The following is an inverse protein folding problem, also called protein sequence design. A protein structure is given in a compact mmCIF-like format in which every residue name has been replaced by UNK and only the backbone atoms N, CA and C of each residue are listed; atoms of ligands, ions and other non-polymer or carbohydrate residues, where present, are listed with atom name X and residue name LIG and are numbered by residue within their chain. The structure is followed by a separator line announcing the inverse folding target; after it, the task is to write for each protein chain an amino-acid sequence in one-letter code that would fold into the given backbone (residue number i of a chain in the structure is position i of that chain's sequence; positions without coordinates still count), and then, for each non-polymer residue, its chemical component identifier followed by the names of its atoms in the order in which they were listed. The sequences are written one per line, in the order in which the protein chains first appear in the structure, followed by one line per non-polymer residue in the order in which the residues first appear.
data_IF_758599329699
#
_entry.id   IF_758599329699
#
_cell.length_a   1.000
_cell.length_b   1.000
_cell.length_c   1.000
_cell.angle_alpha   90.00
_cell.angle_beta   90.00
_cell.angle_gamma   90.00
#
_symmetry.space_group_name_H-M   'P 1'
#
loop_
_entity.id
_entity.type
_entity.pdbx_description
1 polymer ?
#
# COMPACT_ATOMS: atom_id res chain seq x y z
N UNK A 1 21.20 -52.15 24.91
CA UNK A 1 21.06 -52.37 23.82
C UNK A 1 19.75 -52.61 23.35
N UNK A 2 19.21 -51.60 22.97
CA UNK A 2 18.00 -51.28 22.27
C UNK A 2 17.11 -52.48 21.73
N UNK A 3 16.22 -53.16 21.74
CA UNK A 3 15.75 -54.48 21.39
C UNK A 3 16.01 -54.28 19.83
N UNK A 4 16.30 -55.43 18.89
CA UNK A 4 16.56 -55.36 18.03
C UNK A 4 15.29 -54.63 17.08
N UNK A 5 13.97 -55.10 17.26
CA UNK A 5 12.64 -54.32 17.07
C UNK A 5 12.97 -52.69 17.30
N UNK A 6 13.49 -52.34 18.46
CA UNK A 6 13.50 -50.97 18.27
C UNK A 6 14.39 -50.15 17.46
N UNK A 7 15.52 -50.81 17.22
CA UNK A 7 16.20 -50.56 16.08
C UNK A 7 15.46 -50.94 14.63
N UNK A 8 14.61 -51.33 14.46
CA UNK A 8 13.81 -51.91 13.04
C UNK A 8 13.42 -50.80 13.02
N UNK A 9 12.26 -50.27 14.53
CA UNK A 9 10.80 -49.26 14.05
C UNK A 9 11.89 -47.93 13.85
N UNK A 10 12.89 -47.29 14.67
CA UNK A 10 13.78 -46.88 14.02
C UNK A 10 14.43 -46.00 12.98
N UNK A 11 15.04 -47.05 12.23
CA UNK A 11 15.31 -47.41 10.89
C UNK A 11 13.98 -47.17 10.14
N UNK A 12 12.96 -47.83 9.92
CA UNK A 12 11.79 -47.25 9.01
C UNK A 12 11.32 -45.90 9.50
N UNK A 13 11.52 -45.80 10.92
CA UNK A 13 10.95 -44.35 10.79
C UNK A 13 12.03 -43.47 10.46
N UNK A 14 13.02 -43.42 10.47
CA UNK A 14 13.93 -42.54 9.44
C UNK A 14 14.01 -42.43 8.35
N UNK A 15 13.27 -44.00 7.83
CA UNK A 15 13.25 -43.74 6.18
C UNK A 15 12.05 -43.16 5.40
N UNK A 16 11.07 -43.56 6.66
CA UNK A 16 9.97 -42.92 5.64
C UNK A 16 9.33 -41.99 6.34
N UNK A 17 10.33 -40.99 7.69
CA UNK A 17 9.96 -40.07 8.34
C UNK A 17 8.33 -39.83 9.14
N UNK A 18 7.85 -40.38 9.02
CA UNK A 18 6.93 -40.78 10.12
C UNK A 18 7.03 -42.55 10.56
N UNK A 19 5.73 -42.89 11.55
CA UNK A 19 6.36 -43.98 12.02
C UNK A 19 5.34 -44.80 11.23
N UNK A 20 5.81 -45.85 11.17
CA UNK A 20 4.62 -47.32 10.03
C UNK A 20 3.38 -47.17 10.51
N UNK A 21 3.21 -47.41 11.90
CA UNK A 21 2.13 -47.28 12.28
C UNK A 21 0.86 -46.11 12.16
N UNK A 22 1.36 -44.92 11.90
CA UNK A 22 0.73 -43.64 11.51
C UNK A 22 0.48 -43.63 9.82
N UNK A 23 0.93 -44.72 8.89
CA UNK A 23 0.30 -45.03 7.86
C UNK A 23 -1.00 -45.75 7.77
N UNK A 24 -0.91 -46.55 8.99
CA UNK A 24 -2.03 -47.50 8.45
C UNK A 24 -3.29 -46.87 9.35
N UNK A 25 -3.08 -46.08 10.43
CA UNK A 25 -3.98 -45.45 11.18
C UNK A 25 -4.75 -44.08 9.95
N UNK A 26 -4.12 -43.84 9.28
CA UNK A 26 -3.93 -43.16 8.32
C UNK A 26 -5.25 -43.77 7.38
N UNK A 27 -4.81 -45.20 7.01
CA UNK A 27 -5.84 -45.61 5.91
C UNK A 27 -7.13 -46.24 6.71
N UNK A 28 -6.71 -46.28 8.05
CA UNK A 28 -7.96 -47.17 8.75
C UNK A 28 -9.07 -45.54 8.68
N UNK A 29 -8.54 -44.74 9.10
CA UNK A 29 -9.56 -43.49 9.00
C UNK A 29 -9.87 -42.98 7.46
N UNK A 30 -9.36 -42.84 6.61
CA UNK A 30 -9.58 -42.87 5.47
C UNK A 30 -10.76 -43.56 5.06
N UNK A 31 -10.54 -45.33 5.19
CA UNK A 31 -11.95 -46.06 4.79
C UNK A 31 -12.68 -45.90 5.52
N UNK A 32 -13.13 -45.49 6.80
CA UNK A 32 -14.36 -45.58 7.57
C UNK A 32 -14.96 -44.32 7.16
N UNK A 33 -14.31 -42.89 6.32
CA UNK A 33 -14.70 -41.92 6.31
C UNK A 33 -15.36 -42.05 4.44
N UNK A 34 -14.92 -43.08 3.80
CA UNK A 34 -14.92 -43.52 2.64
C UNK A 34 -16.37 -44.49 2.91
N UNK A 35 -16.53 -45.25 3.71
CA UNK A 35 -17.45 -46.14 4.42
C UNK A 35 -18.72 -45.35 4.66
N UNK A 36 -18.75 -43.83 5.27
CA UNK A 36 -19.74 -43.57 5.83
C UNK A 36 -20.21 -42.88 4.35
N UNK A 37 -19.28 -42.48 3.53
CA UNK A 37 -19.44 -41.35 2.50
C UNK A 37 -20.73 -41.82 1.50
N UNK A 38 -20.49 -43.63 1.43
CA UNK A 38 -20.59 -44.53 0.53
C UNK A 38 -22.38 -44.80 0.96
N UNK A 39 -22.59 -45.03 2.19
CA UNK A 39 -23.49 -45.10 2.83
C UNK A 39 -24.47 -43.65 2.66
N UNK A 40 -23.87 -42.58 2.94
CA UNK A 40 -24.66 -41.55 2.79
C UNK A 40 -25.55 -41.49 1.10
N UNK A 41 -24.20 -41.81 0.64
CA UNK A 41 -24.40 -41.77 -1.11
C UNK A 41 -25.65 -43.08 -1.62
N UNK A 42 -25.41 -44.09 -1.13
CA UNK A 42 -26.51 -45.35 -1.10
C UNK A 42 -27.89 -44.83 -0.59
N UNK A 43 -28.37 -44.20 0.71
CA UNK A 43 -29.26 -43.98 1.33
C UNK A 43 -29.93 -42.43 0.42
N UNK A 44 -29.26 -41.57 0.38
CA UNK A 44 -29.72 -40.46 -0.90
C UNK A 44 -30.09 -41.01 -2.10
N UNK A 45 -29.60 -41.94 -2.74
CA UNK A 45 -30.03 -42.74 -4.09
C UNK A 45 -30.96 -43.21 -3.93
N UNK A 46 -31.15 -44.56 -3.07
CA UNK A 46 -32.46 -45.00 -2.79
C UNK A 46 -33.78 -44.28 -2.35
N UNK A 47 -33.38 -42.61 -1.44
CA UNK A 47 -34.67 -42.29 -0.95
C UNK A 47 -34.92 -41.43 -2.45
N UNK A 48 -34.41 -40.86 -3.30
CA UNK A 48 -34.17 -40.43 -4.25
C UNK A 48 -34.71 -41.12 -4.87
N UNK A 49 -34.95 -42.05 -5.44
CA UNK A 49 -35.52 -43.13 -6.24
C UNK A 49 -36.96 -43.56 -5.96
N UNK A 50 -37.80 -43.55 -6.74
CA UNK A 50 -39.33 -43.91 -6.56
C UNK A 50 -39.68 -45.23 -6.13
N UNK A 51 -40.28 -45.12 -4.66
CA UNK A 51 -40.38 -46.65 -4.08
C UNK A 51 -41.39 -47.42 -4.93
N UNK A 52 -42.26 -47.16 -5.89
CA UNK A 52 -42.48 -48.00 -6.85
C UNK A 52 -41.09 -49.26 -7.94
N UNK A 53 -40.20 -48.15 -8.43
CA UNK A 53 -39.35 -48.93 -9.41
C UNK A 53 -38.01 -49.48 -8.00
N UNK A 54 -38.15 -49.68 -6.88
CA UNK A 54 -37.70 -50.35 -5.56
C UNK A 54 -38.28 -51.50 -5.74
N UNK A 55 -39.18 -51.79 -6.05
CA UNK A 55 -40.50 -53.35 -5.72
C UNK A 55 -41.51 -52.98 -4.57
N UNK A 56 -41.37 -52.25 -3.97
CA UNK A 56 -42.73 -51.83 -2.75
C UNK A 56 -44.52 -51.78 -3.44
N UNK A 57 -44.24 -51.33 -4.57
CA UNK A 57 -44.97 -51.68 -5.90
C UNK A 57 -46.10 -53.04 -5.93
N UNK A 58 -44.84 -54.12 -5.91
CA UNK A 58 -45.03 -56.14 -6.27
C UNK A 58 -45.07 -56.25 -5.29
N UNK A 59 -44.40 -55.70 -3.73
CA UNK A 59 -44.58 -56.13 -2.20
C UNK A 59 -46.22 -55.88 -2.22
N UNK A 60 -46.49 -54.54 -2.06
CA UNK A 60 -48.24 -54.41 -1.82
C UNK A 60 -48.71 -55.48 -2.74
N UNK A 61 -48.60 -55.03 -4.20
CA UNK A 61 -49.42 -56.18 -4.91
C UNK A 61 -49.78 -57.98 -4.28
N UNK A 62 -48.39 -58.21 -3.85
CA UNK A 62 -48.40 -59.76 -2.82
C UNK A 62 -48.74 -59.65 -2.09
N UNK A 63 -48.94 -58.81 -1.47
CA UNK A 63 -49.57 -58.73 0.41
C UNK A 63 -51.07 -57.93 0.31
N UNK A 64 -51.61 -57.51 -0.76
CA UNK A 64 -52.99 -57.42 -1.30
C UNK A 64 -53.24 -56.68 -0.11
N UNK A 65 -51.83 -55.27 0.25
CA UNK A 65 -52.43 -54.09 0.67
C UNK A 65 -52.90 -53.14 0.12
N UNK A 66 -53.69 -52.23 0.14
CA UNK A 66 -53.52 -51.01 -1.04
C UNK A 66 -52.93 -49.69 -0.50
N UNK A 67 -51.94 -49.56 -1.12
CA UNK A 67 -50.81 -48.11 -1.10
C UNK A 67 -51.62 -46.75 -0.69
N UNK A 68 -51.69 -46.28 0.51
CA UNK A 68 -52.00 -44.78 0.46
C UNK A 68 -51.65 -44.02 -0.65
N UNK A 69 -52.57 -43.14 -1.32
CA UNK A 69 -52.04 -42.32 -2.10
C UNK A 69 -52.35 -40.96 -2.04
N UNK A 70 -50.97 -39.96 -2.47
CA UNK A 70 -51.23 -38.50 -1.87
C UNK A 70 -52.45 -38.36 -2.75
N UNK A 71 -52.72 -36.34 -2.36
CA UNK A 71 -53.85 -35.78 -3.27
C UNK A 71 -53.60 -35.60 -4.88
N UNK A 72 -52.31 -36.11 -5.21
CA UNK A 72 -51.50 -35.76 -6.60
C UNK A 72 -52.05 -37.62 -7.43
N UNK A 73 -52.53 -38.63 -6.66
CA UNK A 73 -52.57 -39.51 -7.34
C UNK A 73 -51.70 -40.71 -7.70
N UNK A 74 -50.37 -40.23 -6.63
CA UNK A 74 -49.56 -41.35 -6.67
C UNK A 74 -49.28 -42.13 -5.16
N UNK A 75 -48.67 -43.11 -6.11
CA UNK A 75 -48.94 -44.56 -4.56
C UNK A 75 -47.82 -44.27 -3.62
N UNK A 76 -47.91 -43.39 -2.40
CA UNK A 76 -47.24 -43.44 -1.29
C UNK A 76 -47.01 -44.63 -0.39
N UNK A 77 -45.56 -45.00 -0.26
CA UNK A 77 -44.92 -46.08 0.56
C UNK A 77 -44.33 -45.72 1.76
N UNK A 78 -45.32 -44.72 2.59
CA UNK A 78 -44.23 -44.51 4.07
C UNK A 78 -43.42 -45.27 5.15
N UNK A 79 -44.02 -46.23 4.86
CA UNK A 79 -43.19 -47.48 5.49
C UNK A 79 -41.51 -47.81 4.34
N UNK A 80 -41.71 -47.25 3.23
CA UNK A 80 -40.55 -47.76 2.37
C UNK A 80 -39.87 -46.73 3.18
N UNK A 81 -39.67 -45.45 3.29
CA UNK A 81 -38.63 -44.90 4.11
C UNK A 81 -37.98 -45.59 5.08
N UNK A 82 -38.43 -45.74 6.22
CA UNK A 82 -38.29 -46.31 7.33
C UNK A 82 -37.69 -47.74 6.92
N UNK A 83 -38.19 -48.67 6.43
CA UNK A 83 -37.70 -50.26 6.08
C UNK A 83 -35.98 -49.46 5.42
N UNK A 84 -35.69 -48.72 4.71
CA UNK A 84 -34.86 -48.47 3.97
C UNK A 84 -33.28 -47.65 4.77
N UNK A 85 -34.43 -46.67 5.72
CA UNK A 85 -33.13 -46.32 6.88
C UNK A 85 -32.91 -47.46 7.66
N UNK A 86 -33.74 -48.64 8.47
CA UNK A 86 -32.91 -49.37 8.66
C UNK A 86 -32.52 -50.31 8.34
N UNK A 87 -32.36 -50.52 7.13
CA UNK A 87 -31.66 -51.21 6.03
C UNK A 87 -29.88 -50.89 5.95
N UNK A 88 -30.74 -49.79 5.61
CA UNK A 88 -28.71 -48.93 5.36
C UNK A 88 -28.52 -48.79 6.73
N UNK A 89 -28.88 -48.57 7.91
CA UNK A 89 -28.35 -48.57 9.39
C UNK A 89 -27.52 -50.58 9.52
N UNK A 90 -28.65 -51.18 8.90
CA UNK A 90 -28.36 -52.67 9.64
C UNK A 90 -26.52 -52.63 8.62
N UNK A 91 -27.12 -52.48 7.49
CA UNK A 91 -25.92 -52.33 6.40
C UNK A 91 -24.45 -51.79 6.59
N UNK A 92 -24.72 -50.43 7.29
CA UNK A 92 -23.60 -49.91 8.35
C UNK A 92 -23.13 -50.33 9.15
N UNK A 93 -23.62 -51.11 10.34
CA UNK A 93 -23.29 -51.87 10.99
C UNK A 93 -22.45 -52.93 11.15
N UNK A 94 -22.76 -53.64 9.73
CA UNK A 94 -22.49 -54.76 9.30
C UNK A 94 -21.10 -54.49 8.68
N UNK A 95 -20.94 -53.86 7.56
CA UNK A 95 -19.64 -52.94 7.31
C UNK A 95 -18.46 -52.25 8.20
N UNK A 96 -18.94 -52.16 9.29
CA UNK A 96 -17.83 -51.17 10.05
C UNK A 96 -17.38 -52.48 11.03
N UNK A 97 -18.23 -53.65 11.27
CA UNK A 97 -17.67 -54.20 11.98
C UNK A 97 -16.96 -55.53 10.91
N UNK A 98 -16.74 -55.58 9.60
CA UNK A 98 -15.92 -56.44 8.77
C UNK A 98 -15.28 -55.66 8.32
N UNK A 99 -15.09 -53.85 8.13
CA UNK A 99 -13.86 -53.59 8.06
C UNK A 99 -12.77 -53.33 9.07
N UNK A 100 -13.72 -53.35 10.10
CA UNK A 100 -12.57 -53.53 11.62
C UNK A 100 -11.95 -54.43 11.92
N UNK A 101 -12.49 -56.07 11.64
CA UNK A 101 -12.00 -56.86 11.55
C UNK A 101 -10.86 -57.31 10.62
N UNK A 102 -11.23 -56.64 9.04
CA UNK A 102 -10.20 -57.45 7.95
C UNK A 102 -8.97 -56.04 8.12
N UNK A 103 -9.41 -55.20 8.19
CA UNK A 103 -8.31 -54.19 8.50
C UNK A 103 -7.54 -54.50 9.91
N UNK A 104 -7.98 -54.73 11.03
CA UNK A 104 -6.81 -55.33 12.39
C UNK A 104 -5.93 -56.23 11.06
N UNK A 105 -6.45 -57.19 10.50
CA UNK A 105 -5.56 -58.59 10.00
C UNK A 105 -4.40 -57.83 8.89
N UNK A 106 -5.56 -56.63 8.41
CA UNK A 106 -4.52 -55.74 6.96
C UNK A 106 -3.09 -55.50 7.99
N UNK A 107 -3.49 -54.24 9.33
CA UNK A 107 -2.48 -53.71 9.88
C UNK A 107 -1.42 -54.90 10.11
N UNK A 108 -1.48 -56.43 10.64
CA UNK A 108 -1.17 -57.26 11.36
C UNK A 108 0.04 -57.74 10.30
N UNK A 109 -0.38 -58.02 8.94
CA UNK A 109 0.19 -58.61 7.85
C UNK A 109 0.79 -57.23 7.50
N UNK A 110 0.80 -56.08 7.50
CA UNK A 110 1.19 -55.14 6.93
C UNK A 110 2.75 -54.83 7.89
N UNK A 111 2.28 -54.86 9.18
CA UNK A 111 3.85 -54.47 9.90
C UNK A 111 4.32 -55.51 10.61
N UNK A 112 3.95 -57.08 9.67
CA UNK A 112 4.97 -57.79 9.93
C UNK A 112 5.63 -58.43 9.01
N UNK A 113 5.33 -58.04 7.50
CA UNK A 113 5.47 -58.82 6.23
C UNK A 113 6.24 -57.42 5.02
N UNK A 114 5.37 -56.64 5.04
CA UNK A 114 5.94 -55.36 4.44
C UNK A 114 6.59 -54.55 5.11
N UNK A 115 6.20 -54.01 6.08
CA UNK A 115 7.01 -52.79 6.70
C UNK A 115 7.77 -53.51 7.91
N UNK A 116 8.77 -54.18 7.39
CA UNK A 116 9.69 -55.47 8.38
C UNK A 116 10.72 -55.24 7.98
N UNK A 117 11.87 -55.29 8.24
CA UNK A 117 13.53 -55.33 8.17
C UNK A 117 13.78 -56.56 8.98
N UNK A 118 14.43 -57.78 7.95
CA UNK A 118 14.91 -58.87 9.22
C UNK A 118 15.95 -58.61 10.22
N UNK A 119 15.88 -58.73 11.10
CA UNK A 119 16.79 -58.61 12.07
C UNK A 119 17.96 -58.40 12.24
N UNK A 120 17.94 -59.77 11.17
CA UNK A 120 19.90 -60.53 10.86
C UNK A 120 20.44 -58.81 9.77
N UNK A 121 19.43 -57.86 9.33
CA UNK A 121 19.95 -57.24 8.02
C UNK A 121 19.99 -55.81 8.93
N UNK A 122 19.35 -55.75 9.84
CA UNK A 122 18.98 -54.21 10.68
C UNK A 122 20.90 -53.74 10.55
N UNK A 123 21.51 -54.26 10.95
CA UNK A 123 22.70 -53.54 11.14
C UNK A 123 23.78 -53.06 9.81
N UNK A 124 23.59 -53.80 8.84
CA UNK A 124 23.49 -53.95 7.50
C UNK A 124 23.10 -52.44 6.56
N UNK A 125 22.13 -52.43 6.78
CA UNK A 125 20.67 -51.52 6.29
C UNK A 125 21.54 -49.80 6.15
N UNK A 126 22.05 -49.45 5.49
CA UNK A 126 22.15 -48.00 5.26
C UNK A 126 21.60 -47.04 4.36
N UNK A 127 20.96 -45.92 5.41
CA UNK A 127 19.84 -44.90 4.28
C UNK A 127 20.80 -44.17 3.30
N UNK A 128 20.51 -43.80 2.89
CA UNK A 128 20.90 -42.71 1.50
C UNK A 128 21.62 -41.66 2.38
N UNK A 129 20.79 -40.80 3.38
CA UNK A 129 21.75 -39.78 4.10
C UNK A 129 22.69 -39.88 4.90
N UNK A 130 22.73 -41.21 5.35
CA UNK A 130 24.50 -41.81 5.54
C UNK A 130 25.19 -42.06 4.62
N UNK A 131 24.99 -41.97 3.21
CA UNK A 131 26.00 -42.46 1.99
C UNK A 131 27.26 -41.98 2.59
N UNK A 132 27.30 -40.34 2.75
CA UNK A 132 28.29 -39.41 2.66
C UNK A 132 28.80 -38.67 3.91
N UNK A 133 28.11 -39.35 4.97
CA UNK A 133 28.58 -39.30 6.25
C UNK A 133 29.75 -40.01 6.56
N UNK A 134 30.75 -39.24 6.90
CA UNK A 134 32.04 -39.39 7.23
C UNK A 134 32.30 -39.34 8.96
N UNK A 135 32.18 -40.24 9.23
CA UNK A 135 31.77 -40.33 11.08
C UNK A 135 33.63 -39.81 11.33
N UNK A 136 33.53 -38.91 11.60
CA UNK A 136 34.93 -38.42 12.05
C UNK A 136 35.65 -39.01 13.71
N UNK A 137 37.03 -39.60 13.30
CA UNK A 137 37.53 -40.80 14.76
C UNK A 137 37.96 -39.46 15.70
N UNK A 138 37.21 -40.46 16.66
CA UNK A 138 37.08 -39.63 18.25
C UNK A 138 38.20 -38.71 18.79
N UNK A 139 39.31 -39.41 18.34
CA UNK A 139 40.41 -38.87 18.94
C UNK A 139 41.03 -37.80 17.60
N UNK A 140 40.27 -37.70 16.46
CA UNK A 140 41.70 -36.65 15.14
C UNK A 140 40.72 -35.36 15.09
N UNK A 141 39.38 -35.13 15.15
CA UNK A 141 38.45 -34.03 15.20
C UNK A 141 38.22 -33.22 16.50
N UNK A 142 38.28 -31.97 16.84
CA UNK A 142 38.33 -31.28 17.42
C UNK A 142 36.38 -31.51 17.55
N UNK A 143 35.62 -32.16 18.43
CA UNK A 143 34.59 -32.47 18.45
C UNK A 143 34.02 -30.67 18.60
N UNK A 144 32.87 -30.38 17.57
CA UNK A 144 32.17 -29.40 17.46
C UNK A 144 31.79 -28.58 19.45
N UNK A 145 32.66 -28.10 19.73
CA UNK A 145 32.40 -28.16 21.35
C UNK A 145 31.11 -27.40 21.57
N UNK A 146 30.28 -27.77 22.91
CA UNK A 146 28.95 -26.74 22.83
C UNK A 146 28.96 -25.55 22.83
N UNK A 147 30.29 -25.22 23.68
CA UNK A 147 30.59 -23.83 23.40
C UNK A 147 30.94 -23.43 21.98
N UNK A 148 31.58 -23.86 20.91
CA UNK A 148 31.15 -23.42 19.59
C UNK A 148 29.80 -22.84 19.06
N UNK A 149 28.57 -24.12 19.89
CA UNK A 149 27.83 -23.70 18.94
C UNK A 149 27.06 -22.60 20.07
N UNK A 150 27.18 -22.37 21.05
CA UNK A 150 26.42 -21.26 21.80
C UNK A 150 26.89 -19.52 21.13
N UNK A 151 28.27 -20.16 20.85
CA UNK A 151 28.94 -18.94 20.69
C UNK A 151 28.29 -18.29 18.73
N UNK A 152 28.22 -19.57 18.03
CA UNK A 152 27.22 -19.45 16.71
C UNK A 152 26.04 -18.97 16.47
N UNK A 153 25.23 -19.83 17.70
CA UNK A 153 23.76 -19.07 18.46
C UNK A 153 24.22 -17.51 18.73
N UNK A 154 24.69 -16.99 19.03
CA UNK A 154 25.02 -15.60 19.80
C UNK A 154 25.34 -14.91 18.58
N UNK A 155 26.08 -15.49 17.84
CA UNK A 155 26.58 -14.85 16.61
C UNK A 155 25.10 -14.12 15.36
N UNK A 156 24.59 -15.26 15.50
CA UNK A 156 23.28 -15.69 14.87
C UNK A 156 22.44 -14.49 15.41
N UNK A 157 21.96 -14.31 16.75
CA UNK A 157 21.43 -13.23 17.16
C UNK A 157 21.91 -12.04 17.09
N UNK A 158 22.94 -11.93 16.82
CA UNK A 158 23.66 -10.13 17.02
C UNK A 158 23.70 -9.85 15.80
N UNK A 159 23.53 -10.91 14.78
CA UNK A 159 23.62 -10.45 13.42
C UNK A 159 22.03 -10.28 12.65
N UNK A 160 21.12 -11.34 13.59
CA UNK A 160 19.51 -11.06 13.75
C UNK A 160 19.04 -9.56 13.62
N UNK A 161 19.96 -9.15 15.04
CA UNK A 161 19.56 -7.57 15.58
C UNK A 161 20.04 -7.07 14.92
N UNK A 162 21.35 -7.11 14.67
CA UNK A 162 21.75 -6.06 13.35
C UNK A 162 21.37 -5.61 11.78
N UNK A 163 20.68 -6.73 11.71
CA UNK A 163 20.19 -6.78 10.37
C UNK A 163 18.30 -5.95 10.66
N UNK A 164 17.90 -6.45 11.68
CA UNK A 164 16.01 -5.61 12.03
C UNK A 164 16.38 -3.84 11.97
N UNK A 165 17.96 -3.75 12.99
CA UNK A 165 18.17 -1.98 12.98
C UNK A 165 18.76 -1.53 11.62
N UNK A 166 19.48 -2.55 10.57
CA UNK A 166 19.43 -2.09 9.25
C UNK A 166 18.38 -1.75 8.30
N UNK A 167 17.21 -2.66 8.91
CA UNK A 167 16.11 -2.51 7.80
C UNK A 167 15.29 -1.23 8.53
N UNK A 168 15.64 -0.89 9.79
CA UNK A 168 15.23 0.28 10.39
C UNK A 168 15.71 1.52 9.92
N UNK A 169 16.90 1.44 9.60
CA UNK A 169 17.47 2.10 9.41
C UNK A 169 17.06 2.67 8.06
N UNK A 170 17.39 1.94 7.11
CA UNK A 170 16.77 1.64 5.22
C UNK A 170 15.59 2.14 5.12
N UNK A 171 13.96 1.93 6.11
CA UNK A 171 13.01 2.37 5.75
C UNK A 171 12.94 4.37 6.33
N UNK A 172 13.95 4.41 7.53
CA UNK A 172 13.82 5.91 7.82
C UNK A 172 14.16 6.37 6.54
N UNK A 173 15.79 6.15 5.87
CA UNK A 173 16.53 6.79 4.70
C UNK A 173 15.70 7.08 3.33
N UNK A 174 14.38 6.19 3.58
CA UNK A 174 13.61 5.90 2.69
C UNK A 174 12.92 7.05 2.76
N UNK A 175 11.99 6.75 3.90
CA UNK A 175 10.97 8.34 4.16
C UNK A 175 12.33 9.71 4.22
N UNK A 176 13.36 9.71 4.16
CA UNK A 176 14.03 11.09 4.62
C UNK A 176 14.12 10.98 2.94
N UNK A 177 14.05 10.22 2.08
CA UNK A 177 15.03 10.28 0.60
C UNK A 177 13.52 10.45 -0.18
N UNK A 178 11.80 10.11 0.52
CA UNK A 178 10.65 10.31 -0.41
C UNK A 178 10.48 12.03 0.12
N UNK A 179 10.69 12.29 1.23
CA UNK A 179 10.43 13.61 1.95
C UNK A 179 11.64 14.76 0.94
N UNK A 180 12.49 14.21 1.27
CA UNK A 180 13.58 15.57 -0.30
C UNK A 180 13.10 15.10 -1.35
N UNK A 181 12.65 13.75 -2.47
CA UNK A 181 11.94 13.71 -3.31
C UNK A 181 10.69 14.63 -3.62
N UNK A 182 10.27 14.92 -2.38
CA UNK A 182 8.82 15.39 -2.61
C UNK A 182 9.35 17.32 -2.42
N UNK A 183 10.60 17.61 -1.82
CA UNK A 183 10.51 18.89 -2.06
C UNK A 183 11.05 19.21 -3.34
N UNK A 184 11.81 18.44 -3.66
CA UNK A 184 12.92 18.38 -4.96
C UNK A 184 11.75 18.34 -6.31
N UNK A 185 11.10 17.49 -6.13
CA UNK A 185 9.81 17.09 -7.41
C UNK A 185 8.66 17.69 -7.15
N UNK A 186 8.38 18.72 -8.50
CA UNK A 186 7.09 19.60 -8.59
C UNK A 186 6.10 18.22 -9.65
N UNK A 187 5.09 18.24 -9.53
CA UNK A 187 4.05 17.74 -9.99
C UNK A 187 4.48 17.83 -11.32
N UNK A 188 4.32 17.07 -12.51
CA UNK A 188 4.15 16.84 -13.99
C UNK A 188 2.77 17.26 -13.88
N UNK A 189 2.32 18.05 -15.08
CA UNK A 189 1.47 19.00 -15.41
C UNK A 189 -0.05 17.32 -15.85
N UNK A 190 -0.53 17.13 -14.80
CA UNK A 190 -1.92 15.88 -15.33
C UNK A 190 -2.63 16.45 -16.53
N UNK A 191 -2.41 16.49 -17.32
CA UNK A 191 -3.34 16.35 -18.29
C UNK A 191 -4.55 16.03 -18.41
N UNK A 192 -5.69 16.92 -17.94
CA UNK A 192 -7.05 16.96 -18.00
C UNK A 192 -7.46 16.17 -18.57
N UNK A 193 -7.81 14.86 -18.50
CA UNK A 193 -8.70 13.93 -19.84
C UNK A 193 -9.48 13.79 -19.12
N UNK A 194 -11.14 14.37 -19.77
CA UNK A 194 -12.47 14.41 -19.88
C UNK A 194 -13.08 13.05 -19.69
N UNK A 195 -12.91 11.90 -18.46
CA UNK A 195 -14.15 11.00 -18.42
C UNK A 195 -15.10 10.66 -17.58
N UNK A 196 -16.37 10.73 -17.45
CA UNK A 196 -17.45 10.08 -17.10
C UNK A 196 -17.00 9.01 -16.84
N UNK A 197 -17.42 8.01 -15.83
CA UNK A 197 -18.15 6.75 -15.80
C UNK A 197 -17.86 6.66 -13.65
N UNK A 198 -19.14 6.28 -13.40
CA UNK A 198 -19.32 5.93 -12.17
C UNK A 198 -18.67 4.31 -11.66
N UNK A 199 -18.13 4.35 -10.16
CA UNK A 199 -17.54 3.22 -10.23
C UNK A 199 -16.79 3.44 -8.44
N UNK A 200 -17.70 3.30 -7.81
CA UNK A 200 -17.26 2.99 -6.70
C UNK A 200 -16.25 1.90 -6.04
N UNK A 201 -15.01 2.63 -5.28
CA UNK A 201 -14.98 1.55 -3.96
C UNK A 201 -13.73 2.04 -3.35
N UNK A 202 -14.14 2.37 -1.96
CA UNK A 202 -13.59 2.35 -0.48
C UNK A 202 -12.18 1.57 -0.75
N UNK A 203 -10.82 2.48 -0.93
CA UNK A 203 -9.42 1.95 0.35
C UNK A 203 -8.87 3.64 0.82
N UNK A 204 -9.03 3.65 1.96
CA UNK A 204 -8.08 4.33 2.76
C UNK A 204 -6.79 4.14 3.08
N UNK A 205 -5.86 4.56 2.09
CA UNK A 205 -5.00 4.29 2.10
C UNK A 205 -4.28 6.12 1.75
N UNK A 206 -3.06 6.87 2.78
CA UNK A 206 -3.07 7.69 3.73
C UNK A 206 -2.40 8.52 2.38
N UNK A 207 -2.78 9.91 2.15
CA UNK A 207 -2.28 10.97 1.38
C UNK A 207 -2.15 12.10 2.80
N UNK A 208 -1.31 12.08 3.48
CA UNK A 208 -0.79 12.74 3.76
C UNK A 208 -0.25 14.33 2.67
N UNK A 209 -1.38 14.85 2.48
CA UNK A 209 -1.39 16.30 1.61
C UNK A 209 -0.07 17.05 2.19
N UNK A 210 0.92 17.20 2.08
CA UNK A 210 1.73 18.09 2.36
C UNK A 210 2.02 18.42 0.92
N UNK A 211 1.41 19.81 0.92
CA UNK A 211 1.28 20.45 -0.97
C UNK A 211 3.34 21.17 -0.50
N UNK A 212 4.00 20.49 -1.63
CA UNK A 212 5.15 20.08 -2.00
C UNK A 212 5.67 21.64 -1.86
N UNK A 213 6.73 22.20 -0.19
CA UNK A 213 6.86 23.00 0.58
C UNK A 213 7.32 24.86 -0.34
N UNK A 214 8.32 23.93 -1.18
CA UNK A 214 8.73 24.84 -2.10
C UNK A 214 7.87 25.22 -3.46
N UNK A 215 6.88 24.48 -3.96
CA UNK A 215 6.64 24.30 -5.02
C UNK A 215 5.71 26.11 -5.13
N UNK A 216 5.66 26.95 -4.15
CA UNK A 216 4.91 27.84 -3.90
C UNK A 216 5.70 28.79 -4.79
N UNK A 217 7.09 29.19 -4.25
CA UNK A 217 8.11 30.07 -5.03
C UNK A 217 7.84 30.17 -6.52
N UNK A 218 7.85 29.20 -7.10
CA UNK A 218 7.64 28.73 -8.54
C UNK A 218 6.00 28.95 -9.06
N UNK A 219 5.20 28.25 -8.46
CA UNK A 219 3.58 28.44 -8.91
C UNK A 219 3.15 29.57 -8.76
N UNK A 220 3.57 31.14 -8.38
CA UNK A 220 3.00 31.99 -8.02
C UNK A 220 2.85 32.72 -9.48
N UNK A 221 1.56 33.68 -9.71
CA UNK A 221 1.87 34.23 -10.97
C UNK A 221 2.67 35.30 -11.79
N UNK A 222 3.13 35.68 -10.69
CA UNK A 222 4.61 36.81 -10.33
C UNK A 222 5.91 35.83 -11.15
N UNK A 223 6.44 34.49 -10.54
CA UNK A 223 7.26 33.69 -10.52
C UNK A 223 6.86 33.42 -12.13
N UNK A 224 5.84 32.42 -12.93
CA UNK A 224 5.57 32.17 -13.62
C UNK A 224 6.08 33.50 -14.75
N UNK A 225 5.71 34.97 -14.49
CA UNK A 225 5.82 35.75 -15.60
C UNK A 225 7.01 36.17 -15.71
N UNK A 226 7.77 35.85 -14.78
CA UNK A 226 9.59 35.94 -14.59
C UNK A 226 10.34 34.66 -15.05
N UNK A 227 9.45 34.07 -15.56
CA UNK A 227 9.78 32.42 -15.94
C UNK A 227 10.36 31.12 -14.72
N UNK A 228 10.04 31.71 -13.35
CA UNK A 228 11.17 31.02 -12.54
C UNK A 228 10.60 29.64 -12.32
N UNK A 229 11.61 29.02 -12.72
CA UNK A 229 11.23 27.48 -12.68
C UNK A 229 12.62 26.84 -11.70
N UNK A 230 12.03 25.61 -11.45
CA UNK A 230 12.91 24.42 -10.57
C UNK A 230 13.54 24.13 -11.82
N UNK A 231 15.20 23.06 -12.19
CA UNK A 231 15.27 22.37 -13.11
C UNK A 231 15.34 21.41 -12.81
N UNK A 232 14.08 20.65 -13.20
CA UNK A 232 13.60 19.39 -13.03
C UNK A 232 14.82 18.39 -13.27
N UNK A 233 15.40 17.80 -11.88
CA UNK A 233 16.22 16.71 -12.90
C UNK A 233 15.63 15.04 -13.12
N UNK A 234 14.54 15.02 -14.41
CA UNK A 234 14.00 13.75 -14.50
C UNK A 234 13.97 13.85 -15.89
N UNK A 235 15.11 13.71 -16.81
CA UNK A 235 14.98 13.35 -18.23
C UNK A 235 13.69 12.59 -19.13
N UNK A 236 13.08 13.07 -19.96
CA UNK A 236 14.24 12.84 -21.33
C UNK A 236 13.69 13.61 -22.81
N UNK A 237 14.85 14.25 -23.50
CA UNK A 237 14.64 13.94 -24.84
C UNK A 237 13.39 14.63 -25.56
N UNK A 238 12.99 15.19 -26.31
CA UNK A 238 12.49 15.99 -27.18
C UNK A 238 12.97 17.75 -27.13
N UNK A 239 13.30 17.91 -28.57
CA UNK A 239 13.16 19.51 -28.94
C UNK A 239 14.23 19.96 -28.58
N UNK A 240 15.71 19.76 -29.17
CA UNK A 240 16.17 20.90 -29.78
C UNK A 240 15.91 22.39 -29.93
N UNK A 241 16.20 23.35 -29.08
CA UNK A 241 16.20 24.67 -29.42
C UNK A 241 17.28 25.33 -28.37
N UNK A 242 18.31 25.79 -29.51
CA UNK A 242 19.48 26.93 -29.15
C UNK A 242 20.05 26.75 -27.48
N UNK A 243 21.17 26.40 -27.84
CA UNK A 243 22.65 26.71 -26.19
C UNK A 243 22.03 27.98 -25.96
N UNK A 244 21.72 28.46 -24.65
CA UNK A 244 21.92 29.38 -23.75
C UNK A 244 20.77 29.59 -23.06
N UNK A 245 21.29 29.06 -21.90
CA UNK A 245 20.45 29.47 -20.40
C UNK A 245 20.13 28.12 -19.51
N UNK A 246 21.43 27.50 -19.04
CA UNK A 246 20.99 26.58 -18.03
C UNK A 246 21.57 27.48 -16.64
N UNK A 247 21.16 29.00 -17.09
CA UNK A 247 21.16 29.79 -15.41
C UNK A 247 19.36 30.10 -15.58
N UNK A 248 18.98 29.87 -14.39
CA UNK A 248 17.40 30.48 -14.59
C UNK A 248 17.21 32.16 -15.05
N UNK A 249 16.00 32.39 -15.14
CA UNK A 249 15.75 33.34 -16.26
C UNK A 249 15.74 34.43 -14.45
N UNK A 250 15.86 34.24 -13.27
CA UNK A 250 16.09 35.25 -12.30
C UNK A 250 17.80 35.56 -11.98
N UNK A 251 18.35 34.82 -12.58
CA UNK A 251 19.81 34.89 -12.55
C UNK A 251 20.43 36.48 -14.00
N UNK A 252 19.78 35.83 -15.08
CA UNK A 252 19.64 36.80 -16.35
C UNK A 252 18.87 38.28 -15.97
N UNK A 253 17.95 37.88 -15.23
CA UNK A 253 16.87 39.47 -15.43
C UNK A 253 18.05 40.07 -14.51
N UNK A 254 18.41 39.39 -13.33
CA UNK A 254 19.39 40.07 -12.40
C UNK A 254 20.61 40.49 -12.29
N UNK A 255 21.12 40.30 -13.51
CA UNK A 255 22.50 40.36 -14.29
C UNK A 255 22.08 41.47 -15.61
N UNK A 256 21.23 41.62 -16.39
CA UNK A 256 20.55 42.08 -16.79
C UNK A 256 20.44 43.86 -16.37
N UNK A 257 19.49 43.43 -14.95
CA UNK A 257 19.43 45.02 -14.19
C UNK A 257 20.57 45.42 -13.22
N UNK A 258 21.81 44.75 -13.40
CA UNK A 258 22.50 44.95 -12.74
C UNK A 258 23.23 45.68 -13.63
N UNK A 259 23.66 45.15 -15.10
CA UNK A 259 24.15 45.78 -15.99
C UNK A 259 24.15 46.98 -16.72
N UNK A 260 22.40 47.74 -16.40
CA UNK A 260 21.90 48.47 -16.98
C UNK A 260 21.98 49.64 -16.06
N UNK A 261 21.80 49.40 -14.52
CA UNK A 261 22.60 50.49 -13.58
C UNK A 261 23.71 51.33 -14.07
N UNK A 262 24.86 51.19 -14.34
CA UNK A 262 26.05 52.07 -14.77
C UNK A 262 25.51 52.93 -15.95
N UNK A 263 24.55 52.00 -17.16
CA UNK A 263 24.15 52.79 -18.18
C UNK A 263 22.98 53.92 -17.83
N UNK A 264 22.24 53.88 -17.00
CA UNK A 264 21.53 54.35 -15.75
C UNK A 264 21.90 55.49 -15.43
N UNK A 265 22.52 55.39 -14.44
CA UNK A 265 24.00 56.40 -13.83
C UNK A 265 24.26 57.36 -15.06
N UNK A 266 25.38 56.73 -16.01
CA UNK A 266 25.76 57.37 -17.24
C UNK A 266 24.78 58.75 -17.71
N UNK A 267 23.62 57.86 -18.08
CA UNK A 267 22.50 59.01 -18.78
C UNK A 267 22.12 59.91 -17.67
N UNK A 268 21.90 59.49 -16.77
CA UNK A 268 21.58 60.59 -15.48
C UNK A 268 22.68 61.60 -15.50
N UNK A 269 24.12 61.26 -15.31
CA UNK A 269 24.87 62.06 -14.74
C UNK A 269 25.20 62.81 -16.27
N UNK A 270 25.08 62.51 -17.70
CA UNK A 270 24.31 63.24 -19.11
C UNK A 270 23.12 64.05 -18.88
N UNK A 271 22.26 63.32 -18.49
CA UNK A 271 20.86 64.18 -18.76
C UNK A 271 20.99 65.31 -17.14
N UNK A 272 21.55 64.97 -16.43
CA UNK A 272 21.82 66.64 -14.88
C UNK A 272 22.40 67.21 -15.69
N UNK A 273 23.43 67.85 -16.78
CA UNK A 273 23.58 68.83 -17.31
C UNK A 273 23.07 69.44 -18.26
N UNK A 274 22.35 68.52 -19.37
CA UNK A 274 21.45 68.49 -20.11
C UNK A 274 20.21 69.51 -19.76
N UNK A 275 19.72 68.81 -18.61
CA UNK A 275 18.55 69.75 -17.52
C UNK A 275 18.90 71.09 -17.27
N UNK A 276 20.32 71.02 -16.72
CA UNK A 276 20.68 72.52 -16.47
C UNK A 276 21.09 73.49 -17.81
N UNK A 277 21.65 72.85 -19.17
CA UNK A 277 21.94 74.00 -20.38
C UNK A 277 20.18 73.92 -20.87
N UNK A 278 19.70 73.37 -21.06
CA UNK A 278 18.37 73.26 -21.43
C UNK A 278 18.07 74.81 -20.92
N UNK A 279 17.46 75.94 -21.53
CA UNK A 279 17.24 77.12 -21.62
C UNK A 279 16.17 76.96 -20.39
N UNK A 280 16.14 77.03 -18.63
CA UNK A 280 15.35 78.07 -18.45
C UNK A 280 14.61 79.09 -19.30
N UNK A 281 13.26 79.15 -19.71
CA UNK A 281 13.18 80.22 -20.17
C UNK A 281 13.31 81.16 -19.41
N UNK A 282 13.73 82.18 -19.84
CA UNK A 282 14.09 83.71 -18.75
C UNK A 282 13.23 84.97 -19.42
N UNK A 283 12.40 84.83 -19.02
CA UNK A 283 11.32 85.83 -18.89
C UNK A 283 10.77 85.93 -19.95
N UNK A 284 9.13 84.91 -20.44
CA UNK A 284 8.67 85.30 -21.68
C UNK A 284 7.29 84.03 -21.22
N UNK A 285 8.34 82.85 -21.36
CA UNK A 285 7.27 82.22 -21.02
C UNK A 285 6.32 81.34 -20.30
N UNK A 286 5.50 82.50 -19.55
CA UNK A 286 4.93 81.83 -18.41
C UNK A 286 3.46 81.32 -19.44
N UNK A 287 3.09 82.15 -20.70
CA UNK A 287 2.01 81.01 -21.15
C UNK A 287 2.49 79.92 -22.15
N UNK A 288 3.48 79.84 -22.73
CA UNK A 288 4.04 78.21 -23.33
C UNK A 288 4.11 77.11 -22.24
N UNK A 289 4.38 77.08 -20.97
CA UNK A 289 4.33 76.10 -19.86
C UNK A 289 3.21 75.99 -19.57
N UNK A 290 2.08 76.52 -19.68
CA UNK A 290 0.72 76.65 -19.57
C UNK A 290 -0.04 76.08 -19.96
N UNK A 291 0.30 76.41 -21.46
CA UNK A 291 -0.36 75.75 -22.81
C UNK A 291 0.55 74.29 -22.83
N UNK A 292 1.71 74.05 -22.89
CA UNK A 292 2.03 72.41 -23.13
C UNK A 292 2.07 71.70 -21.82
N UNK A 293 2.22 72.24 -20.74
CA UNK A 293 1.10 71.69 -19.83
C UNK A 293 0.01 70.89 -20.11
N UNK A 294 -0.92 71.60 -20.13
CA UNK A 294 -2.20 71.73 -20.35
C UNK A 294 -2.52 70.89 -21.44
N UNK A 295 -1.90 70.89 -22.77
CA UNK A 295 -1.75 69.87 -24.17
C UNK A 295 -1.35 68.63 -23.28
N UNK A 296 -0.01 68.76 -22.37
CA UNK A 296 -0.02 67.19 -21.58
C UNK A 296 -1.14 66.58 -20.77
N UNK A 297 -1.39 67.42 -19.93
CA UNK A 297 -2.73 66.96 -19.18
C UNK A 297 -3.53 66.53 -20.23
N UNK A 298 -4.05 67.07 -21.30
CA UNK A 298 -5.38 66.99 -22.23
C UNK A 298 -4.89 65.59 -22.93
N UNK A 299 -3.80 65.23 -23.33
CA UNK A 299 -2.93 64.32 -23.66
C UNK A 299 -3.11 62.70 -22.99
N UNK A 300 -2.64 63.21 -21.95
CA UNK A 300 -2.77 62.15 -20.68
C UNK A 300 -4.18 61.45 -20.18
N UNK A 301 -5.07 62.73 -20.36
CA UNK A 301 -6.16 62.35 -20.29
C UNK A 301 -7.09 61.89 -21.25
N UNK A 302 -6.99 62.54 -22.27
CA UNK A 302 -7.18 61.76 -23.60
C UNK A 302 -6.48 59.91 -23.68
N UNK A 303 -5.26 59.95 -23.68
CA UNK A 303 -4.68 58.78 -23.50
C UNK A 303 -5.29 57.94 -22.48
N UNK A 304 -5.67 58.53 -21.07
CA UNK A 304 -6.36 57.43 -20.14
C UNK A 304 -7.30 57.18 -20.33
N UNK A 305 -8.03 58.35 -20.41
CA UNK A 305 -9.72 57.78 -21.25
C UNK A 305 -9.50 57.04 -22.36
N UNK A 306 -9.24 57.03 -23.15
CA UNK A 306 -8.46 56.04 -24.38
C UNK A 306 -8.61 55.08 -24.13
N UNK A 307 -7.77 54.67 -22.70
CA UNK A 307 -7.38 53.07 -22.16
C UNK A 307 -8.46 53.11 -21.47
N UNK A 308 -9.20 53.61 -20.56
CA UNK A 308 -10.54 53.04 -19.40
C UNK A 308 -11.67 53.45 -20.75
N UNK A 309 -11.88 53.65 -21.66
CA UNK A 309 -12.84 53.48 -22.66
C UNK A 309 -12.23 52.04 -23.86
N UNK A 310 -10.85 51.93 -23.83
CA UNK A 310 -10.55 50.57 -24.03
C UNK A 310 -10.67 49.37 -23.57
N UNK A 311 -10.67 49.48 -21.58
CA UNK A 311 -10.96 48.68 -21.06
C UNK A 311 -12.25 48.52 -20.14
N UNK A 312 -13.01 49.15 -20.87
CA UNK A 312 -14.49 49.58 -20.29
C UNK A 312 -14.08 50.27 -18.61
N UNK A 313 -14.11 51.32 -18.26
CA UNK A 313 -15.12 51.61 -16.93
C UNK A 313 -14.54 52.73 -15.94
N UNK A 314 -15.10 54.23 -16.18
CA UNK A 314 -14.99 55.03 -15.31
C UNK A 314 -15.35 54.96 -13.99
N UNK A 315 -14.63 55.53 -12.69
CA UNK A 315 -14.93 55.34 -11.25
C UNK A 315 -16.13 55.78 -10.95
N UNK A 316 -16.58 54.73 -10.18
CA UNK A 316 -17.81 54.72 -8.91
C UNK A 316 -17.13 55.74 -7.94
N UNK A 317 -17.89 56.68 -7.51
CA UNK A 317 -17.53 57.82 -6.38
C UNK A 317 -17.66 57.14 -5.44
N UNK A 318 -16.69 56.48 -4.26
CA UNK A 318 -16.70 56.42 -3.57
C UNK A 318 -17.65 57.77 -2.13
N UNK A 319 -19.12 56.72 -2.02
CA UNK A 319 -20.07 57.91 -1.57
C UNK A 319 -19.13 57.98 -0.17
N UNK A 320 -19.60 59.23 0.59
CA UNK A 320 -18.91 60.03 1.98
C UNK A 320 -18.96 58.86 3.22
N UNK A 321 -19.84 58.04 2.83
CA UNK A 321 -20.13 56.77 4.48
C UNK A 321 -19.00 56.28 4.19
N UNK A 322 -18.54 55.60 2.62
CA UNK A 322 -17.07 54.48 2.95
C UNK A 322 -15.61 55.01 3.28
N UNK A 323 -15.72 56.74 2.60
CA UNK A 323 -14.94 57.33 3.73
C UNK A 323 -14.56 57.44 5.19
N UNK A 324 -16.38 57.50 5.69
CA UNK A 324 -15.78 57.68 7.11
C UNK A 324 -16.13 56.03 8.14
N UNK A 325 -16.17 54.73 7.13
CA UNK A 325 -16.23 53.83 7.47
C UNK A 325 -14.65 53.36 7.97
N UNK A 326 -13.67 53.65 6.83
CA UNK A 326 -12.23 53.68 7.09
C UNK A 326 -11.45 54.60 7.38
N UNK A 327 -12.32 55.89 8.16
CA UNK A 327 -11.33 56.60 9.44
C UNK A 327 -11.72 55.90 10.49
N UNK A 328 -12.62 55.46 11.09
CA UNK A 328 -13.32 54.39 12.02
C UNK A 328 -12.19 53.21 12.62
N UNK A 329 -11.56 52.61 11.29
CA UNK A 329 -11.29 51.14 11.67
C UNK A 329 -9.66 51.69 11.42
N UNK A 330 -9.46 53.29 10.98
CA UNK A 330 -7.94 53.93 11.68
C UNK A 330 -7.95 54.29 13.08
N UNK A 331 -9.10 54.53 13.74
CA UNK A 331 -8.74 54.83 14.85
C UNK A 331 -8.52 53.91 16.43
N UNK A 332 -9.06 52.27 15.34
CA UNK A 332 -9.06 51.06 16.61
C UNK A 332 -7.86 50.79 16.34
N UNK A 333 -7.03 51.18 15.49
CA UNK A 333 -5.50 50.21 14.97
C UNK A 333 -4.17 51.12 15.90
N UNK A 334 -4.88 52.26 16.30
CA UNK A 334 -3.29 53.33 16.67
C UNK A 334 -3.94 53.53 18.49
N UNK A 335 -4.37 52.87 18.62
CA UNK A 335 -4.30 52.79 20.44
C UNK A 335 -3.95 51.85 21.50
N UNK A 336 -2.35 51.28 21.47
CA UNK A 336 -2.07 50.10 22.30
C UNK A 336 -0.56 50.33 22.54
N UNK A 337 -0.28 50.77 23.20
CA UNK A 337 1.32 51.14 23.84
C UNK A 337 1.40 52.09 25.29
N UNK A 338 2.25 50.91 25.91
CA UNK A 338 1.75 51.71 27.17
C UNK A 338 2.11 50.50 28.54
N UNK A 339 2.89 49.90 28.88
CA UNK A 339 2.52 49.31 30.80
C UNK A 339 3.43 48.47 31.29
N UNK A 340 4.74 48.16 31.55
CA UNK A 340 4.92 47.74 33.02
C UNK A 340 5.17 46.27 33.12
N UNK A 341 6.70 45.30 33.75
CA UNK A 341 6.55 45.69 34.42
C UNK A 341 6.62 44.88 35.71
N UNK A 342 7.95 44.57 36.46
CA UNK A 342 7.74 43.29 37.45
C UNK A 342 7.68 42.30 37.25
N UNK A 343 8.60 41.11 38.14
CA UNK A 343 9.37 41.37 38.97
C UNK A 343 9.18 40.06 40.23
N UNK A 344 10.09 39.57 40.78
CA UNK A 344 10.18 38.83 41.79
C UNK A 344 9.58 37.39 42.45
N UNK A 345 10.27 36.66 42.43
CA UNK A 345 10.88 36.14 43.82
C UNK A 345 10.47 35.88 44.83
N UNK A 346 10.36 34.62 45.64
CA UNK A 346 10.29 34.11 46.75
C UNK A 346 9.83 32.65 46.37
N UNK A 347 10.84 31.53 47.47
CA UNK A 347 10.91 31.08 48.30
C UNK A 347 10.16 29.89 49.14
N UNK A 348 10.60 28.71 49.81
CA UNK A 348 10.37 27.93 50.38
C UNK A 348 9.01 26.88 50.75
N UNK A 349 9.47 25.78 51.46
CA UNK A 349 9.30 24.80 52.06
C UNK A 349 7.32 25.01 51.78
N UNK A 350 6.88 23.49 51.68
CA UNK A 350 7.15 22.00 51.88
C UNK A 350 7.22 20.94 51.13
#
# INVERSE_FOLDING_TARGET
MASSKQAETALLTEHFRYTPLTLIDQIINMINELINRAIDGLEQGLLGTAPAELGYAAKAAAENTIPDTDGEGNLLFPEARQEIEEGVYKLETLLEATVDKNFDKLEIYVLRNILTVPPDLVPWVRLAHYQDLILPDTKSTPSVTPESIQILRRKVQETQKLNTALLAEKARNDALLTQLRSLVSAPPDMKTERANSAGDNNTTAGASNTPNTLSFLTSTASAKSLGVAFPTTTTTASAASTNGNRHGPLRTNTAFTLSQLPALRTLLESLRPKIATLPVPQSGALDWSKDAARERREYVEVQTRRLLERRGGAGRRAGPEEVRAMEGIAGVLGGRDGGSGDGEGDAMEE
#
